data_IF_679137533290
#
_entry.id   IF_679137533290
#
_cell.length_a   1.000
_cell.length_b   1.000
_cell.length_c   1.000
_cell.angle_alpha   90.00
_cell.angle_beta   90.00
_cell.angle_gamma   90.00
#
_symmetry.space_group_name_H-M   'P 1'
#
loop_
_entity.id
_entity.type
_entity.pdbx_description
1 polymer ?
#
# COMPACT_ATOMS: atom_id res chain seq x y z
N UNK A 1 19.02 12.79 -1.89
CA UNK A 1 18.81 11.69 -1.14
C UNK A 1 17.26 11.65 -1.36
N UNK A 2 16.28 10.65 -1.48
CA UNK A 2 15.23 10.97 -1.55
C UNK A 2 14.58 10.43 -0.31
N UNK A 3 13.05 10.86 -0.23
CA UNK A 3 12.02 10.98 0.99
C UNK A 3 11.05 10.01 0.47
N UNK A 4 10.27 8.96 1.34
CA UNK A 4 9.05 8.48 0.48
C UNK A 4 8.45 8.42 2.16
N UNK A 5 7.42 8.72 1.81
CA UNK A 5 6.19 9.16 2.58
C UNK A 5 5.45 7.68 2.17
N UNK A 6 4.66 6.76 3.09
CA UNK A 6 3.85 5.53 2.28
C UNK A 6 2.63 5.24 3.85
N UNK A 7 1.34 4.96 3.37
CA UNK A 7 0.11 4.47 4.05
C UNK A 7 -0.22 3.59 3.66
N UNK A 8 -1.34 2.95 4.48
CA UNK A 8 -1.72 1.37 3.82
C UNK A 8 -2.63 1.49 2.65
N UNK A 9 -2.92 0.87 1.93
CA UNK A 9 -3.88 0.48 0.75
C UNK A 9 -4.98 -0.48 1.41
N UNK A 10 -6.22 -0.50 1.92
CA UNK A 10 -6.99 -1.33 2.32
C UNK A 10 -6.60 -1.84 3.59
N UNK A 11 -7.14 -2.63 4.26
CA UNK A 11 -7.03 -4.21 5.24
C UNK A 11 -6.35 -5.38 4.76
N UNK A 12 -5.40 -5.61 5.58
CA UNK A 12 -4.40 -6.93 5.15
C UNK A 12 -5.83 -8.23 5.43
N UNK A 13 -6.73 -8.43 5.97
CA UNK A 13 -7.80 -9.40 6.40
C UNK A 13 -8.17 -9.67 4.78
N UNK A 14 -8.76 -11.48 5.02
CA UNK A 14 -9.63 -11.66 4.16
C UNK A 14 -10.53 -10.95 3.24
N UNK A 15 -10.84 -11.04 1.94
CA UNK A 15 -11.78 -10.27 1.40
C UNK A 15 -12.98 -11.49 0.98
N UNK A 16 -13.86 -11.42 1.49
CA UNK A 16 -15.25 -12.12 1.22
C UNK A 16 -15.88 -12.06 0.11
N UNK A 17 -16.55 -10.93 -0.43
CA UNK A 17 -17.01 -10.27 -1.94
C UNK A 17 -17.45 -9.39 -1.84
N UNK A 18 -18.00 -8.55 -3.04
CA UNK A 18 -18.46 -7.41 -3.31
C UNK A 18 -19.57 -6.83 -2.45
N UNK A 19 -20.25 -7.75 -2.37
CA UNK A 19 -21.76 -7.81 -1.83
C UNK A 19 -21.93 -8.20 -0.19
N UNK A 20 -21.05 -8.63 0.45
CA UNK A 20 -21.16 -8.97 1.92
C UNK A 20 -21.07 -7.97 2.44
N UNK A 21 -22.34 -7.82 3.28
CA UNK A 21 -22.40 -6.37 4.36
C UNK A 21 -21.46 -6.83 5.34
N UNK A 22 -21.12 -7.70 5.97
CA UNK A 22 -20.53 -8.10 6.76
C UNK A 22 -18.90 -7.91 7.24
N UNK A 23 -18.27 -8.00 5.88
CA UNK A 23 -16.99 -8.23 5.16
C UNK A 23 -16.81 -7.10 4.01
N UNK A 24 -17.05 -5.79 4.47
CA UNK A 24 -17.21 -5.16 3.56
C UNK A 24 -15.09 -4.49 3.40
N UNK A 25 -14.47 -5.57 3.40
CA UNK A 25 -12.55 -5.00 3.18
C UNK A 25 -12.44 -4.67 1.72
N UNK A 26 -11.54 -4.27 1.54
CA UNK A 26 -10.64 -3.56 0.32
C UNK A 26 -10.34 -5.24 -0.15
N UNK A 27 -10.50 -5.05 -1.59
CA UNK A 27 -10.30 -6.23 -2.52
C UNK A 27 -8.36 -6.28 -3.08
N UNK A 28 -8.26 -5.48 -2.46
CA UNK A 28 -6.89 -5.22 -2.39
C UNK A 28 -6.48 -5.18 -0.75
N UNK A 29 -4.57 -5.27 -1.26
CA UNK A 29 -3.97 -4.64 0.25
C UNK A 29 -2.24 -4.26 0.07
N UNK A 30 -2.12 -3.69 0.51
CA UNK A 30 -0.95 -3.05 0.33
C UNK A 30 -0.43 -1.51 0.69
N UNK A 31 0.70 -1.00 0.06
CA UNK A 31 0.92 0.80 0.31
C UNK A 31 0.75 1.56 -0.67
N UNK A 32 0.66 2.71 -0.63
CA UNK A 32 0.80 3.95 -1.37
C UNK A 32 0.86 5.05 -1.18
N UNK A 33 1.60 6.32 -1.82
CA UNK A 33 2.31 7.26 -1.19
C UNK A 33 2.85 7.91 -2.32
N UNK A 34 3.53 8.86 -1.59
CA UNK A 34 5.10 9.31 -2.94
C UNK A 34 6.35 9.64 -2.21
N UNK A 35 7.33 9.73 -2.83
CA UNK A 35 8.59 9.79 -3.06
C UNK A 35 9.13 11.18 -3.88
N UNK A 36 10.12 11.91 -2.59
CA UNK A 36 10.27 13.45 -2.85
C UNK A 36 11.76 13.69 -2.69
N UNK A 37 12.79 14.29 -3.40
CA UNK A 37 13.71 14.76 -3.26
C UNK A 37 13.88 15.64 -1.73
N UNK A 38 14.85 15.28 -0.85
CA UNK A 38 15.23 16.10 0.60
C UNK A 38 14.66 17.55 0.46
N UNK A 39 15.39 18.09 -0.42
CA UNK A 39 15.33 19.33 -0.54
C UNK A 39 13.92 20.51 -0.95
N UNK A 40 13.05 19.62 -1.22
CA UNK A 40 11.91 19.95 -1.94
C UNK A 40 10.41 19.77 -0.98
N UNK A 41 11.28 18.20 0.55
CA UNK A 41 10.12 18.41 0.97
C UNK A 41 9.59 19.18 1.97
N UNK A 42 10.27 20.55 2.28
CA UNK A 42 9.37 21.72 3.23
C UNK A 42 8.60 22.38 2.06
N UNK A 43 9.05 22.59 0.97
CA UNK A 43 8.29 22.86 0.01
C UNK A 43 6.98 22.53 -0.59
N UNK A 44 7.02 21.45 -0.54
CA UNK A 44 5.92 20.94 -0.61
C UNK A 44 4.74 20.33 0.55
N UNK A 45 5.58 20.22 2.05
CA UNK A 45 4.89 20.18 3.39
C UNK A 45 4.27 21.37 3.14
N UNK A 46 4.53 22.73 2.99
CA UNK A 46 3.50 23.63 3.05
C UNK A 46 2.53 24.34 1.98
N UNK A 47 3.19 23.43 0.55
CA UNK A 47 1.62 23.19 -0.24
C UNK A 47 0.61 22.58 0.74
N UNK A 48 0.61 20.96 0.86
CA UNK A 48 -0.25 20.51 1.85
C UNK A 48 -0.80 21.25 2.59
N UNK A 49 -0.18 21.40 3.83
CA UNK A 49 -0.28 22.55 4.97
C UNK A 49 -1.31 23.52 4.52
N UNK A 50 -1.79 24.54 3.51
CA UNK A 50 -1.76 25.26 2.68
C UNK A 50 -3.09 25.08 2.48
N UNK A 51 -3.08 23.86 1.54
CA UNK A 51 -4.46 23.28 0.92
C UNK A 51 -5.19 22.65 1.85
N UNK A 52 -4.47 21.90 3.38
CA UNK A 52 -5.29 21.83 4.29
C UNK A 52 -6.50 22.94 4.89
N UNK A 53 -5.08 24.20 5.12
CA UNK A 53 -6.36 25.50 5.82
C UNK A 53 -7.02 25.70 4.86
N UNK A 54 -7.01 25.93 3.63
CA UNK A 54 -7.86 26.53 2.64
C UNK A 54 -9.14 25.56 2.42
N UNK A 55 -8.87 24.24 2.35
CA UNK A 55 -10.18 23.43 1.95
C UNK A 55 -10.59 22.87 3.10
N UNK A 56 -10.53 22.28 3.92
CA UNK A 56 -10.35 21.64 5.46
C UNK A 56 -10.26 22.56 6.86
N UNK A 57 -10.43 24.02 6.85
CA UNK A 57 -10.13 24.83 7.76
C UNK A 57 -11.49 24.80 8.55
N UNK A 58 -12.87 24.33 8.23
CA UNK A 58 -13.79 24.57 8.68
C UNK A 58 -14.06 23.14 9.90
N UNK A 59 -13.23 22.01 9.83
CA UNK A 59 -13.17 21.06 10.94
C UNK A 59 -12.20 21.57 11.91
N UNK A 60 -11.61 22.64 11.75
CA UNK A 60 -11.06 23.04 13.45
C UNK A 60 -10.47 25.02 13.01
N UNK A 61 -11.51 25.33 13.73
CA UNK A 61 -11.51 26.84 13.28
C UNK A 61 -10.44 27.61 14.13
N UNK A 62 -9.06 27.15 15.01
CA UNK A 62 -8.40 27.59 15.72
C UNK A 62 -7.49 28.10 15.16
N UNK A 63 -6.74 29.09 15.40
CA UNK A 63 -5.62 29.37 14.21
C UNK A 63 -4.27 29.47 15.20
N UNK A 64 -4.42 28.19 15.56
CA UNK A 64 -2.95 26.88 15.93
C UNK A 64 -2.36 26.85 14.96
N UNK A 65 -0.78 26.99 14.86
CA UNK A 65 0.28 27.37 14.05
C UNK A 65 0.55 26.30 13.31
N UNK A 66 0.50 25.04 14.11
CA UNK A 66 0.43 23.51 13.67
C UNK A 66 -1.37 22.73 13.80
N UNK A 67 -1.54 22.66 13.01
CA UNK A 67 -2.59 22.11 12.82
C UNK A 67 -2.91 20.20 13.40
N UNK A 68 -3.53 19.72 13.70
CA UNK A 68 -2.59 18.88 14.47
C UNK A 68 -4.08 17.97 14.26
N UNK A 69 -4.95 18.16 13.37
CA UNK A 69 -6.20 17.74 13.56
C UNK A 69 -6.16 17.23 11.30
N UNK A 70 -6.62 16.25 11.39
CA UNK A 70 -6.32 14.83 10.94
C UNK A 70 -7.65 14.98 9.49
N UNK A 71 -7.51 14.54 7.83
CA UNK A 71 -9.01 14.37 7.52
C UNK A 71 -8.40 12.96 6.88
N UNK A 72 -9.29 11.88 6.91
CA UNK A 72 -8.75 10.77 6.58
C UNK A 72 -9.11 10.41 5.26
N UNK A 73 -8.82 10.14 4.28
CA UNK A 73 -8.43 9.80 3.06
C UNK A 73 -9.74 8.96 2.51
N UNK A 74 -10.21 8.18 3.78
CA UNK A 74 -11.28 7.25 3.16
C UNK A 74 -12.77 8.18 3.64
N UNK A 75 -12.66 9.68 4.11
CA UNK A 75 -14.20 10.15 4.01
C UNK A 75 -13.77 11.21 3.24
N UNK A 76 -12.62 11.47 2.19
CA UNK A 76 -12.80 12.06 1.05
C UNK A 76 -13.14 11.75 0.38
N UNK A 77 -12.79 10.12 0.03
CA UNK A 77 -12.99 9.63 -1.65
C UNK A 77 -14.19 8.11 -0.93
N UNK A 78 -15.32 8.81 -0.70
CA UNK A 78 -16.79 8.48 -0.33
C UNK A 78 -17.35 8.06 -1.79
N UNK A 79 -18.29 7.26 -2.01
CA UNK A 79 -18.96 6.83 -2.52
C UNK A 79 -20.12 8.23 -3.08
N UNK A 80 -20.25 8.94 -4.15
CA UNK A 80 -21.38 10.22 -4.80
C UNK A 80 -20.54 11.31 -4.03
N UNK A 81 -18.87 11.31 -3.45
CA UNK A 81 -18.77 12.41 -3.19
C UNK A 81 -17.91 13.69 -4.36
N UNK A 82 -18.07 13.17 -5.53
CA UNK A 82 -18.46 13.85 -6.68
C UNK A 82 -19.81 14.51 -6.89
N UNK A 83 -21.05 14.30 -6.30
CA UNK A 83 -21.87 14.93 -6.50
C UNK A 83 -22.32 15.56 -5.81
N UNK A 84 -21.54 15.61 -4.42
CA UNK A 84 -21.48 16.81 -3.37
C UNK A 84 -20.83 17.76 -3.57
N UNK A 85 -21.14 19.45 -3.44
CA UNK A 85 -20.15 20.48 -4.00
C UNK A 85 -19.10 20.71 -3.02
N UNK A 86 -19.12 20.31 -1.63
CA UNK A 86 -17.91 20.42 -0.84
C UNK A 86 -17.00 19.14 -1.02
N UNK A 87 -17.17 18.03 -0.77
CA UNK A 87 -16.42 16.72 -1.52
C UNK A 87 -16.00 16.86 -2.46
N UNK A 88 -16.44 17.79 -3.10
CA UNK A 88 -16.27 17.69 -4.95
C UNK A 88 -14.52 18.65 -4.88
N UNK A 89 -15.40 20.16 -4.49
CA UNK A 89 -14.07 21.06 -3.76
C UNK A 89 -12.53 20.34 -3.57
N UNK A 90 -12.93 19.31 -2.79
CA UNK A 90 -11.88 18.54 -1.42
C UNK A 90 -11.16 18.00 -2.28
N UNK A 91 -11.87 17.22 -3.20
CA UNK A 91 -11.26 16.22 -4.24
C UNK A 91 -9.96 16.86 -5.21
N UNK A 92 -10.72 17.68 -5.83
CA UNK A 92 -10.39 18.82 -6.59
C UNK A 92 -9.46 19.79 -5.97
N UNK A 93 -9.02 20.15 -5.37
CA UNK A 93 -7.94 20.85 -4.11
C UNK A 93 -6.77 20.02 -4.11
N UNK A 94 -7.23 18.47 -3.74
CA UNK A 94 -6.09 17.49 -3.63
C UNK A 94 -5.66 16.78 -5.26
N UNK A 95 -6.50 16.71 -6.11
CA UNK A 95 -5.69 16.86 -7.80
C UNK A 95 -4.59 18.16 -7.85
N UNK A 96 -5.24 19.71 -7.64
CA UNK A 96 -4.34 20.33 -7.83
C UNK A 96 -2.97 19.85 -7.05
N UNK A 97 -2.71 20.39 -5.95
CA UNK A 97 -1.87 19.33 -5.23
C UNK A 97 -1.42 18.62 -5.61
N UNK A 98 -1.52 17.61 -6.14
CA UNK A 98 -0.76 15.68 -6.85
C UNK A 98 -0.09 16.54 -8.09
N UNK A 99 -1.15 17.35 -8.53
CA UNK A 99 -0.43 17.97 -10.36
C UNK A 99 0.50 18.47 -9.97
N UNK A 100 1.16 18.74 -8.63
CA UNK A 100 2.31 20.08 -8.58
C UNK A 100 3.59 19.12 -8.14
N UNK A 101 3.22 17.54 -7.76
CA UNK A 101 4.38 17.05 -7.05
C UNK A 101 5.47 16.71 -8.25
N UNK A 102 5.48 16.03 -9.71
CA UNK A 102 6.35 16.15 -10.62
C UNK A 102 7.41 17.17 -10.43
N UNK A 103 6.83 18.70 -10.66
CA UNK A 103 7.07 19.64 -10.66
C UNK A 103 8.27 20.28 -9.19
N UNK A 104 8.15 19.11 -8.72
CA UNK A 104 8.84 19.37 -7.63
C UNK A 104 9.92 18.13 -7.26
N UNK A 105 10.02 17.38 -8.33
CA UNK A 105 10.91 16.29 -8.46
C UNK A 105 10.18 15.17 -8.20
N UNK A 106 9.36 15.04 -7.26
CA UNK A 106 8.38 13.55 -6.67
C UNK A 106 7.86 12.92 -7.76
N UNK A 107 6.97 11.90 -7.01
CA UNK A 107 6.26 10.59 -7.63
C UNK A 107 5.86 10.12 -7.10
N UNK A 108 4.41 9.75 -7.48
CA UNK A 108 3.56 9.15 -7.31
C UNK A 108 4.22 7.50 -6.70
N UNK A 109 3.53 6.92 -6.08
CA UNK A 109 4.38 5.56 -5.62
C UNK A 109 2.80 4.70 -5.10
N UNK A 110 3.01 3.04 -5.35
CA UNK A 110 1.84 2.17 -4.75
C UNK A 110 2.08 1.01 -5.20
N UNK A 111 2.24 -0.20 -3.84
CA UNK A 111 2.20 -1.56 -4.28
C UNK A 111 1.01 -2.17 -3.93
N UNK A 112 0.28 -3.08 -4.56
CA UNK A 112 -0.88 -3.19 -4.33
C UNK A 112 -1.06 -4.96 -4.98
N UNK A 113 -1.48 -5.50 -4.04
CA UNK A 113 -1.98 -6.90 -4.35
C UNK A 113 -3.47 -7.42 -4.42
N UNK A 114 -3.78 -8.02 -4.66
CA UNK A 114 -4.84 -8.36 -5.26
C UNK A 114 -5.92 -9.22 -4.29
N UNK A 115 -6.12 -9.65 -3.54
CA UNK A 115 -6.65 -10.66 -2.42
C UNK A 115 -7.39 -11.82 -3.36
N UNK A 116 -7.56 -13.16 -2.61
CA UNK A 116 -8.10 -13.84 -2.54
C UNK A 116 -9.56 -13.39 -2.37
N UNK A 117 -10.81 -14.41 -3.20
CA UNK A 117 -11.96 -13.95 -2.44
C UNK A 117 -12.53 -15.52 -1.81
N UNK A 118 -12.85 -15.03 -0.77
CA UNK A 118 -13.30 -15.93 0.63
C UNK A 118 -12.95 -15.16 1.94
N UNK A 119 -13.88 -16.52 2.67
CA UNK A 119 -13.18 -16.19 4.08
C UNK A 119 -12.27 -16.95 4.23
N UNK A 120 -11.88 -16.38 5.95
CA UNK A 120 -11.11 -16.97 6.29
C UNK A 120 -10.44 -18.63 6.47
N UNK A 121 -11.42 -19.27 6.10
CA UNK A 121 -11.54 -20.47 6.39
C UNK A 121 -11.11 -21.25 4.76
N UNK A 122 -11.94 -20.38 3.98
CA UNK A 122 -11.68 -20.81 2.50
C UNK A 122 -9.92 -20.14 1.99
N UNK A 123 -9.77 -19.13 2.39
CA UNK A 123 -8.38 -18.68 2.13
C UNK A 123 -7.17 -19.11 2.55
N UNK A 124 -7.42 -19.33 4.31
CA UNK A 124 -6.40 -19.66 4.54
C UNK A 124 -6.57 -20.96 5.71
N UNK A 125 -7.86 -21.55 5.58
CA UNK A 125 -8.07 -22.40 6.44
C UNK A 125 -8.02 -22.83 7.62
N UNK A 126 -8.62 -21.34 8.29
CA UNK A 126 -8.58 -20.89 9.54
C UNK A 126 -9.78 -20.53 10.09
N UNK A 127 -10.47 -20.20 11.25
CA UNK A 127 -11.67 -19.63 11.43
C UNK A 127 -11.10 -18.26 12.07
N UNK A 128 -12.10 -17.44 12.08
CA UNK A 128 -12.17 -16.03 11.93
C UNK A 128 -11.80 -15.36 13.11
N UNK A 129 -10.50 -14.44 13.37
CA UNK A 129 -10.40 -13.77 14.77
C UNK A 129 -9.40 -15.16 15.62
N UNK A 130 -8.83 -16.26 15.36
CA UNK A 130 -8.10 -17.12 15.53
C UNK A 130 -6.81 -16.84 15.34
N UNK A 131 -5.70 -17.15 16.18
CA UNK A 131 -4.49 -16.93 16.12
C UNK A 131 -3.52 -17.63 15.08
N UNK A 132 -4.10 -18.24 14.38
CA UNK A 132 -3.37 -18.68 12.75
C UNK A 132 -4.16 -17.42 11.93
N UNK A 133 -5.12 -17.16 12.01
CA UNK A 133 -5.69 -15.84 11.50
C UNK A 133 -5.06 -15.05 11.24
N UNK A 134 -4.87 -14.31 12.39
CA UNK A 134 -4.21 -13.13 12.97
C UNK A 134 -2.47 -13.43 12.66
N UNK A 135 -1.74 -14.04 12.46
CA UNK A 135 -0.54 -14.76 12.01
C UNK A 135 -0.94 -14.27 10.84
N UNK A 136 -1.69 -14.67 9.78
CA UNK A 136 -1.75 -15.17 8.12
C UNK A 136 -1.87 -13.29 8.03
N UNK A 137 -2.91 -12.57 8.68
CA UNK A 137 -2.92 -11.30 8.36
C UNK A 137 -1.59 -10.44 8.59
N UNK A 138 -1.02 -10.79 10.01
CA UNK A 138 0.70 -10.08 9.87
C UNK A 138 1.86 -10.25 9.25
N UNK A 139 1.87 -11.73 8.46
CA UNK A 139 2.31 -12.43 7.44
C UNK A 139 2.10 -11.49 6.23
N UNK A 140 0.85 -11.29 5.82
CA UNK A 140 0.23 -10.52 4.75
C UNK A 140 1.23 -8.87 4.42
N UNK A 141 0.99 -8.40 5.87
CA UNK A 141 1.50 -6.81 5.56
C UNK A 141 2.50 -7.15 5.59
N UNK A 142 3.37 -8.11 6.14
CA UNK A 142 4.98 -7.79 6.15
C UNK A 142 5.42 -8.67 4.77
N UNK A 143 4.45 -9.21 4.40
CA UNK A 143 5.56 -9.12 2.64
C UNK A 143 4.64 -8.27 2.34
N UNK A 144 3.91 -7.20 2.14
CA UNK A 144 3.24 -6.46 1.21
C UNK A 144 4.17 -5.39 1.33
N UNK A 145 5.22 -5.28 2.78
CA UNK A 145 5.87 -3.75 3.35
C UNK A 145 7.39 -4.26 2.40
N UNK A 146 7.61 -5.71 2.97
CA UNK A 146 9.05 -5.98 2.30
C UNK A 146 9.03 -5.59 1.08
N UNK A 147 7.94 -6.18 0.24
CA UNK A 147 7.93 -5.43 -1.62
C UNK A 147 7.89 -3.94 -1.51
N UNK A 148 7.19 -3.37 -0.74
CA UNK A 148 7.29 -1.91 -0.96
C UNK A 148 8.44 -1.59 -1.32
N UNK A 149 9.11 -1.63 0.03
CA UNK A 149 10.72 -1.01 0.68
C UNK A 149 11.66 -1.61 -0.98
N UNK A 150 11.49 -2.78 -0.92
CA UNK A 150 12.08 -3.45 -2.22
C UNK A 150 12.19 -2.71 -4.10
N UNK A 151 10.39 -2.33 -3.84
CA UNK A 151 10.38 -1.06 -5.16
C UNK A 151 11.06 0.28 -4.73
N UNK A 152 10.97 0.59 -3.73
CA UNK A 152 10.98 1.80 -3.68
C UNK A 152 12.78 2.68 -3.34
N UNK A 153 13.51 1.19 -3.16
CA UNK A 153 14.63 1.07 -3.38
C UNK A 153 15.06 1.00 -4.36
N UNK A 154 14.63 0.50 -5.40
CA UNK A 154 14.78 -0.08 -7.02
C UNK A 154 14.38 1.43 -7.94
N UNK A 155 13.46 2.31 -7.69
CA UNK A 155 13.57 3.74 -7.91
C UNK A 155 14.35 4.46 -7.45
N UNK A 156 15.20 4.39 -6.32
CA UNK A 156 15.87 5.10 -5.62
C UNK A 156 17.53 4.58 -6.46
N UNK A 157 17.72 3.21 -6.50
CA UNK A 157 18.95 3.31 -7.56
C UNK A 157 19.30 3.38 -8.97
N UNK A 158 17.58 3.51 -9.16
CA UNK A 158 17.84 4.44 -10.91
C UNK A 158 17.95 5.47 -11.11
N UNK A 159 17.64 6.26 -9.22
CA UNK A 159 17.91 8.13 -9.72
C UNK A 159 19.68 7.98 -8.88
N UNK A 160 20.14 6.86 -9.03
CA UNK A 160 21.22 6.83 -7.84
C UNK A 160 21.42 8.02 -7.03
N UNK A 161 20.49 7.87 -6.21
CA UNK A 161 20.09 7.96 -4.66
C UNK A 161 19.66 7.24 -3.70
N UNK A 162 19.88 7.85 -2.40
CA UNK A 162 19.57 7.12 -1.46
C UNK A 162 18.20 7.56 -1.01
N UNK A 163 17.13 6.80 -0.23
CA UNK A 163 16.13 6.88 0.51
C UNK A 163 16.39 6.51 2.12
N UNK A 164 15.05 7.47 2.28
CA UNK A 164 14.64 7.26 4.10
C UNK A 164 13.21 7.04 3.81
N UNK A 165 12.20 5.71 4.27
CA UNK A 165 10.95 5.28 4.26
C UNK A 165 10.08 5.91 5.84
N UNK A 166 8.79 7.11 5.48
CA UNK A 166 8.36 7.62 6.60
C UNK A 166 7.07 6.59 6.60
N UNK A 167 6.16 6.14 7.40
CA UNK A 167 4.54 5.52 7.30
C UNK A 167 4.33 6.25 8.53
N UNK A 168 2.47 6.21 8.52
CA UNK A 168 1.93 6.43 9.87
C UNK A 168 1.96 5.00 10.75
N UNK A 169 1.71 5.62 12.11
CA UNK A 169 2.49 5.29 13.38
C UNK A 169 0.99 4.18 13.46
N UNK A 170 2.17 3.01 13.66
CA UNK A 170 0.93 1.99 14.35
C UNK A 170 0.96 1.60 16.17
N UNK A 171 0.48 0.75 16.28
CA UNK A 171 0.45 0.50 18.02
C UNK A 171 1.97 -0.49 17.80
N UNK A 172 2.38 -0.17 19.26
CA UNK A 172 3.75 -0.11 19.54
C UNK A 172 4.20 -1.84 19.46
N UNK A 173 3.71 -2.33 19.87
CA UNK A 173 4.29 -4.11 19.69
C UNK A 173 4.12 -4.22 18.02
N UNK A 174 3.07 -3.97 16.94
CA UNK A 174 3.30 -4.42 15.85
C UNK A 174 4.29 -3.16 15.03
N UNK A 175 4.45 -2.54 15.53
CA UNK A 175 5.41 -1.09 15.22
C UNK A 175 7.29 -2.56 15.42
N UNK A 176 7.32 -2.38 16.17
CA UNK A 176 8.45 -3.15 16.99
C UNK A 176 8.74 -4.45 15.71
N UNK A 177 7.70 -5.58 15.82
CA UNK A 177 7.66 -6.48 14.62
C UNK A 177 7.91 -5.88 13.40
N UNK A 178 7.53 -5.25 13.08
CA UNK A 178 7.53 -4.50 11.36
C UNK A 178 8.92 -3.80 11.32
N UNK A 179 9.24 -3.41 12.24
CA UNK A 179 10.79 -2.86 12.10
C UNK A 179 11.73 -3.68 12.23
N UNK A 180 11.98 -5.04 13.02
CA UNK A 180 12.98 -5.82 12.70
C UNK A 180 12.48 -6.77 11.98
N UNK A 181 11.33 -7.05 11.41
CA UNK A 181 11.34 -7.59 9.95
C UNK A 181 11.73 -7.34 9.09
N UNK A 182 11.61 -5.82 8.78
CA UNK A 182 11.71 -5.11 7.66
C UNK A 182 13.84 -4.68 7.63
N UNK A 183 14.73 -4.78 8.88
CA UNK A 183 15.64 -4.66 8.79
C UNK A 183 16.48 -6.07 8.75
N UNK A 184 15.73 -7.54 9.10
CA UNK A 184 16.28 -8.74 8.49
C UNK A 184 15.95 -8.70 7.11
N UNK A 185 15.01 -8.26 6.02
CA UNK A 185 14.73 -8.38 4.75
C UNK A 185 15.80 -7.42 4.32
N UNK A 186 15.91 -5.92 4.87
CA UNK A 186 17.36 -5.22 4.28
C UNK A 186 19.03 -6.31 4.27
N UNK A 187 18.54 -6.61 5.79
CA UNK A 187 20.28 -7.10 5.57
C UNK A 187 20.33 -8.47 5.03
N UNK A 188 18.98 -9.52 5.07
CA UNK A 188 19.12 -10.62 4.12
C UNK A 188 19.61 -10.11 2.29
N UNK A 189 19.06 -9.27 2.15
CA UNK A 189 19.22 -9.21 0.44
C UNK A 189 20.09 -8.42 0.22
N UNK A 190 20.49 -7.50 0.85
CA UNK A 190 21.71 -6.53 0.92
C UNK A 190 22.89 -7.53 0.16
N UNK A 191 23.23 -8.85 0.73
CA UNK A 191 24.24 -9.79 0.46
C UNK A 191 24.28 -9.92 -1.50
N UNK A 192 22.98 -9.88 -1.65
CA UNK A 192 23.10 -10.39 -3.31
C UNK A 192 22.39 -9.26 -4.36
N UNK A 193 21.72 -8.23 -3.76
CA UNK A 193 21.47 -7.08 -4.08
C UNK A 193 21.96 -5.83 -4.05
N UNK A 194 22.90 -5.02 -4.34
CA UNK A 194 23.78 -3.74 -3.96
C UNK A 194 23.15 -2.93 -3.95
N UNK A 195 21.80 -2.57 -4.58
CA UNK A 195 20.74 -1.70 -4.27
C UNK A 195 19.96 -1.56 -3.32
N UNK A 196 20.07 -2.18 -2.86
CA UNK A 196 19.76 -2.45 -0.65
C UNK A 196 20.13 -1.40 -0.06
N UNK A 197 21.57 -1.39 -0.47
CA UNK A 197 22.64 -0.50 -0.19
C UNK A 197 22.03 1.30 0.26
N UNK A 198 20.65 1.61 -0.68
CA UNK A 198 20.14 2.97 -1.27
C UNK A 198 19.19 3.30 0.03
N UNK A 199 18.66 1.87 0.56
CA UNK A 199 18.21 2.47 2.11
C UNK A 199 19.22 2.36 3.29
N UNK A 200 18.91 4.26 3.71
CA UNK A 200 19.48 4.37 4.80
C UNK A 200 19.11 3.32 6.48
N UNK A 201 17.82 3.37 6.60
CA UNK A 201 17.42 2.93 7.60
C UNK A 201 16.05 2.30 7.26
N UNK A 202 15.70 1.24 7.99
CA UNK A 202 14.13 1.04 8.17
C UNK A 202 13.31 1.74 8.40
N UNK A 203 11.88 1.66 7.74
CA UNK A 203 10.62 2.55 7.58
C UNK A 203 10.20 3.18 9.30
N UNK A 204 10.73 4.23 9.11
CA UNK A 204 10.26 4.94 10.23
C UNK A 204 8.72 5.62 10.54
N UNK A 205 8.27 5.34 11.61
CA UNK A 205 6.86 5.90 12.13
C UNK A 205 6.82 7.37 12.39
N UNK A 206 6.27 7.80 11.56
CA UNK A 206 5.40 9.23 12.34
C UNK A 206 3.90 9.26 12.53
N UNK A 207 3.32 10.19 13.59
CA UNK A 207 1.68 10.60 13.49
C UNK A 207 1.80 10.91 12.51
N UNK A 208 0.54 10.76 12.29
CA UNK A 208 0.27 11.59 11.05
C UNK A 208 -1.23 12.54 11.52
N UNK A 209 -1.14 13.17 12.68
CA UNK A 209 -1.51 14.70 12.96
C UNK A 209 -0.44 15.58 13.38
N UNK A 210 0.43 15.23 13.19
CA UNK A 210 1.98 16.04 13.22
C UNK A 210 2.26 16.24 11.77
N UNK A 211 2.17 15.30 10.85
CA UNK A 211 3.00 14.98 9.62
C UNK A 211 1.72 15.40 8.45
N UNK A 212 1.84 16.49 7.96
CA UNK A 212 0.98 17.24 6.69
C UNK A 212 1.79 15.97 5.45
N UNK A 213 2.78 15.36 5.39
CA UNK A 213 3.05 14.55 4.24
C UNK A 213 2.67 12.85 4.73
N UNK A 214 2.29 12.79 5.67
CA UNK A 214 1.84 11.24 6.09
C UNK A 214 0.22 11.38 6.05
N UNK A 215 -0.32 12.47 6.07
CA UNK A 215 -1.65 12.84 6.02
C UNK A 215 -1.86 12.84 4.57
N UNK A 216 -1.30 13.43 3.78
CA UNK A 216 -1.23 13.40 1.98
C UNK A 216 -0.38 11.77 1.13
N UNK A 217 -0.07 10.75 2.19
CA UNK A 217 -0.11 9.72 1.70
C UNK A 217 -1.18 8.51 1.93
N UNK A 218 -1.81 8.95 3.03
CA UNK A 218 -3.36 8.47 3.43
C UNK A 218 -4.49 8.85 2.40
N UNK A 219 -4.45 10.21 2.08
CA UNK A 219 -4.93 10.51 0.90
C UNK A 219 -5.13 10.02 -0.57
N UNK A 220 -3.77 9.59 -0.77
CA UNK A 220 -3.30 8.75 -2.00
C UNK A 220 -3.47 7.23 -1.60
N UNK A 221 -3.71 7.11 -0.28
CA UNK A 221 -3.71 5.63 -0.59
C UNK A 221 -4.65 5.14 -0.64
N UNK A 222 -5.94 6.38 -0.07
CA UNK A 222 -7.47 6.03 -0.51
C UNK A 222 -7.54 6.42 -1.99
N UNK A 223 -7.13 7.39 -3.07
CA UNK A 223 -7.04 7.12 -4.08
C UNK A 223 -6.69 6.07 -4.41
N UNK A 224 -5.90 5.47 -4.44
CA UNK A 224 -5.49 4.05 -4.91
C UNK A 224 -6.25 2.87 -4.58
N UNK A 225 -6.59 3.14 -3.41
CA UNK A 225 -7.65 2.10 -3.13
C UNK A 225 -8.93 2.55 -3.80
N UNK A 226 -9.38 3.27 -3.74
CA UNK A 226 -10.55 3.32 -5.23
C UNK A 226 -10.43 3.24 -6.51
N UNK A 227 -9.35 3.49 -7.03
CA UNK A 227 -8.23 3.26 -8.51
C UNK A 227 -8.56 1.48 -8.45
N UNK A 228 -8.18 0.84 -7.57
CA UNK A 228 -7.95 -0.62 -7.70
C UNK A 228 -9.58 -1.33 -7.49
N UNK A 229 -10.25 -0.72 -6.57
CA UNK A 229 -11.94 -0.97 -6.21
C UNK A 229 -12.25 -1.09 -7.70
N UNK A 230 -11.82 0.27 -8.70
CA UNK A 230 -12.92 0.29 -9.88
C UNK A 230 -12.14 -0.75 -11.18
N UNK A 231 -11.71 -0.66 -10.84
CA UNK A 231 -10.41 -1.67 -12.17
C UNK A 231 -10.95 -3.54 -11.63
N UNK A 232 -11.21 -3.90 -10.37
CA UNK A 232 -11.48 -5.35 -10.17
C UNK A 232 -12.83 -5.55 -9.74
N UNK A 233 -13.84 -4.66 -9.65
CA UNK A 233 -15.38 -4.53 -9.62
C UNK A 233 -16.26 -3.88 -10.24
N UNK A 234 -16.82 -5.04 -11.33
CA UNK A 234 -17.56 -4.52 -12.34
C UNK A 234 -18.86 -3.07 -11.81
N UNK A 235 -19.37 -3.55 -10.61
CA UNK A 235 -20.02 -2.50 -10.32
C UNK A 235 -19.76 -1.54 -9.45
N UNK A 236 -18.42 -1.14 -9.26
CA UNK A 236 -17.43 0.01 -8.41
C UNK A 236 -18.46 1.49 -8.91
N UNK A 237 -18.53 1.70 -8.07
CA UNK A 237 -19.16 3.61 -7.86
C UNK A 237 -18.12 4.53 -8.15
N UNK A 238 -16.40 4.19 -8.28
CA UNK A 238 -15.76 4.83 -8.19
C UNK A 238 -15.10 5.34 -9.93
N UNK A 239 -15.65 5.38 -11.08
CA UNK A 239 -15.15 5.33 -11.87
C UNK A 239 -14.74 7.20 -12.35
N UNK A 240 -15.82 7.93 -11.52
CA UNK A 240 -15.31 9.60 -11.85
C UNK A 240 -13.41 9.41 -11.18
N UNK A 241 -13.01 8.44 -10.41
CA UNK A 241 -11.41 8.51 -9.83
C UNK A 241 -10.94 8.71 -11.00
N UNK A 242 -10.96 7.90 -12.16
CA UNK A 242 -10.28 8.02 -13.91
C UNK A 242 -10.60 9.24 -14.80
N UNK A 243 -11.90 9.97 -14.12
CA UNK A 243 -12.27 10.70 -14.94
C UNK A 243 -11.51 12.14 -14.63
N UNK A 244 -11.26 12.10 -12.82
CA UNK A 244 -11.04 13.09 -12.03
C UNK A 244 -9.27 13.24 -12.13
N UNK A 245 -8.66 12.13 -12.45
CA UNK A 245 -7.65 12.37 -11.78
C UNK A 245 -6.50 11.68 -13.07
N UNK A 246 -7.09 10.57 -14.12
CA UNK A 246 -5.81 10.13 -14.82
C UNK A 246 -4.91 11.17 -15.71
N UNK A 247 -5.53 12.47 -16.38
CA UNK A 247 -4.99 13.27 -17.07
C UNK A 247 -3.81 13.76 -16.44
N UNK A 248 -4.15 14.82 -15.48
CA UNK A 248 -3.58 15.44 -14.33
C UNK A 248 -2.02 14.98 -14.20
N UNK A 249 -2.52 13.14 -13.90
CA UNK A 249 -1.39 12.44 -13.07
C UNK A 249 -0.87 11.42 -13.66
N UNK A 250 -0.80 11.93 -15.65
CA UNK A 250 -0.09 10.97 -15.89
C UNK A 250 1.24 10.64 -15.96
N UNK A 251 2.13 10.17 -16.15
CA UNK A 251 3.29 9.81 -15.60
C UNK A 251 4.36 10.44 -14.53
N UNK A 252 2.95 10.75 -13.46
CA UNK A 252 3.55 11.32 -11.79
C UNK A 252 3.63 9.82 -11.10
N UNK A 253 3.74 8.55 -11.67
CA UNK A 253 3.91 7.47 -10.90
C UNK A 253 5.56 7.01 -11.23
N UNK A 254 6.14 6.19 -10.38
CA UNK A 254 6.98 5.78 -10.48
C UNK A 254 6.98 4.24 -10.99
N UNK A 255 8.13 4.35 -12.00
CA UNK A 255 8.08 2.75 -12.57
C UNK A 255 7.64 1.62 -12.16
N UNK A 256 8.11 1.56 -10.98
CA UNK A 256 7.62 0.31 -10.11
C UNK A 256 6.44 0.43 -9.44
N UNK A 257 5.57 1.29 -9.61
CA UNK A 257 4.21 1.18 -9.17
C UNK A 257 3.11 0.53 -9.90
N UNK A 258 2.51 -0.78 -9.26
CA UNK A 258 2.31 -1.95 -9.96
C UNK A 258 0.67 -2.60 -8.66
N UNK A 259 -0.05 -2.39 -9.32
CA UNK A 259 -1.53 -3.61 -8.51
C UNK A 259 -0.88 -4.81 -9.46
N UNK A 260 -0.66 -5.88 -8.63
CA UNK A 260 -0.50 -6.70 -8.74
C UNK A 260 -1.52 -7.75 -8.46
N UNK A 261 -1.95 -8.89 -9.98
CA UNK A 261 -3.41 -9.76 -9.89
C UNK A 261 -2.83 -10.54 -9.19
N UNK A 262 -4.23 -11.22 -8.86
CA UNK A 262 -3.86 -12.35 -7.41
C UNK A 262 -4.56 -13.79 -8.96
N UNK A 263 -3.47 -14.62 -9.05
CA UNK A 263 -3.39 -15.83 -10.21
C UNK A 263 -4.62 -15.90 -11.14
N UNK A 264 -4.18 -14.50 -12.06
CA UNK A 264 -4.67 -14.62 -13.31
C UNK A 264 -3.78 -14.36 -14.36
N UNK A 265 -3.73 -15.17 -15.52
CA UNK A 265 -3.27 -15.14 -17.12
C UNK A 265 -3.34 -13.60 -17.33
N UNK A 266 -3.37 -12.13 -16.80
CA UNK A 266 -2.85 -11.33 -17.56
C UNK A 266 -2.24 -10.59 -16.72
N UNK A 267 -1.57 -9.31 -17.51
CA UNK A 267 -0.41 -8.64 -16.91
C UNK A 267 -1.20 -7.88 -16.12
N UNK A 268 0.03 -7.37 -15.12
CA UNK A 268 -0.09 -6.23 -13.66
C UNK A 268 -0.86 -5.11 -14.35
N UNK A 269 -1.42 -4.38 -13.58
CA UNK A 269 -1.64 -3.05 -14.03
C UNK A 269 -0.51 -2.29 -13.71
N UNK A 270 0.28 -1.34 -14.30
CA UNK A 270 1.12 -0.45 -14.07
C UNK A 270 0.75 1.40 -13.71
N UNK A 271 1.61 1.95 -13.41
CA UNK A 271 1.52 3.24 -13.51
C UNK A 271 0.39 4.43 -13.67
N UNK A 272 0.23 5.04 -14.17
CA UNK A 272 -1.35 5.86 -14.39
C UNK A 272 -2.25 4.64 -14.61
N UNK A 273 -1.67 3.78 -15.66
CA UNK A 273 -2.55 3.17 -15.94
C UNK A 273 -4.22 2.34 -15.09
N UNK A 274 -3.56 2.48 -13.82
CA UNK A 274 -4.56 2.39 -12.84
C UNK A 274 -5.24 3.28 -12.92
N UNK A 275 -5.58 4.41 -13.44
CA UNK A 275 -6.77 5.84 -13.48
C UNK A 275 -7.69 5.11 -15.16
N UNK A 276 -6.74 4.20 -15.74
CA UNK A 276 -7.77 3.83 -17.05
C UNK A 276 -8.90 3.37 -16.83
N UNK A 277 -9.96 3.87 -17.59
CA UNK A 277 -10.87 3.22 -17.66
C UNK A 277 -11.50 2.24 -18.37
N UNK A 278 -10.22 1.39 -19.26
CA UNK A 278 -9.61 0.36 -19.65
C UNK A 278 -9.48 -0.45 -18.32
N UNK A 279 -10.42 -1.63 -18.41
CA UNK A 279 -10.36 -2.62 -17.22
C UNK A 279 -10.52 -3.95 -18.04
N UNK A 280 -8.98 -4.43 -18.03
CA UNK A 280 -8.51 -5.44 -18.81
C UNK A 280 -8.42 -6.47 -17.63
N UNK A 281 -8.70 -6.59 -16.52
CA UNK A 281 -9.25 -7.84 -15.71
C UNK A 281 -11.15 -8.23 -15.91
N UNK A 282 -11.72 -7.24 -16.17
CA UNK A 282 -13.25 -7.43 -16.29
C UNK A 282 -13.24 -8.13 -17.69
N UNK A 283 -12.42 -7.78 -18.21
CA UNK A 283 -12.22 -8.14 -20.05
C UNK A 283 -11.83 -9.70 -20.27
N UNK A 284 -10.90 -9.83 -19.44
CA UNK A 284 -10.35 -11.11 -19.56
C UNK A 284 -10.74 -12.26 -18.72
N UNK A 285 -11.73 -11.79 -18.22
CA UNK A 285 -12.10 -13.06 -17.24
C UNK A 285 -13.10 -13.51 -18.01
N UNK A 286 -12.80 -15.18 -18.15
CA UNK A 286 -14.03 -16.30 -18.52
C UNK A 286 -14.41 -16.57 -17.08
N UNK A 287 -15.44 -16.65 -16.48
CA UNK A 287 -15.86 -17.00 -15.18
C UNK A 287 -15.26 -18.73 -14.84
N UNK A 288 -14.46 -18.27 -14.04
CA UNK A 288 -13.90 -19.60 -13.77
C UNK A 288 -14.64 -20.63 -13.31
N UNK A 289 -15.16 -21.73 -13.59
CA UNK A 289 -15.46 -22.34 -12.70
C UNK A 289 -15.71 -22.24 -11.13
N UNK A 290 -16.72 -22.81 -10.37
CA UNK A 290 -16.19 -23.04 -8.86
C UNK A 290 -14.86 -24.04 -8.64
N UNK A 291 -15.09 -25.00 -9.39
CA UNK A 291 -14.10 -25.81 -9.25
C UNK A 291 -12.88 -25.70 -9.99
N UNK A 292 -12.27 -24.42 -11.00
CA UNK A 292 -10.93 -23.93 -11.24
C UNK A 292 -10.84 -23.13 -9.86
N UNK A 293 -11.79 -22.20 -9.56
CA UNK A 293 -11.45 -21.72 -8.49
C UNK A 293 -11.14 -22.34 -7.37
N UNK A 294 -11.38 -23.19 -6.77
CA UNK A 294 -11.51 -24.48 -6.02
C UNK A 294 -9.83 -24.68 -6.16
N UNK A 295 -9.56 -25.33 -7.21
CA UNK A 295 -8.60 -26.22 -7.82
C UNK A 295 -7.22 -24.96 -7.61
N UNK A 296 -7.45 -23.91 -7.91
CA UNK A 296 -6.29 -22.26 -7.69
C UNK A 296 -6.05 -22.12 -6.17
N UNK A 297 -7.50 -21.90 -5.58
CA UNK A 297 -6.85 -21.65 -3.97
C UNK A 297 -6.33 -23.20 -3.37
N UNK A 298 -6.64 -24.08 -3.71
CA UNK A 298 -5.39 -25.73 -3.53
C UNK A 298 -4.11 -25.46 -4.01
N UNK A 299 -3.75 -24.97 -5.34
CA UNK A 299 -2.29 -24.75 -5.90
C UNK A 299 -1.66 -23.35 -4.86
N UNK A 300 -2.46 -22.50 -4.63
CA UNK A 300 -2.13 -21.60 -4.00
C UNK A 300 -1.92 -21.30 -2.64
N UNK A 301 -2.79 -21.99 -1.79
CA UNK A 301 -2.59 -22.80 -0.68
C UNK A 301 -1.16 -23.66 -0.18
N UNK A 302 -0.64 -24.94 -1.30
CA UNK A 302 0.54 -25.47 -1.63
C UNK A 302 1.80 -24.23 -1.75
N UNK A 303 1.25 -23.41 -2.24
CA UNK A 303 2.32 -22.92 -2.87
C UNK A 303 3.09 -21.79 -1.94
N UNK A 304 1.78 -21.24 -0.67
CA UNK A 304 2.07 -20.32 0.66
C UNK A 304 2.24 -21.23 1.48
N UNK A 305 2.74 -22.51 1.28
CA UNK A 305 2.92 -23.12 2.60
C UNK A 305 4.34 -22.72 2.70
N UNK A 306 4.81 -22.56 4.49
CA UNK A 306 5.88 -22.15 4.40
C UNK A 306 7.19 -23.78 4.57
N UNK A 307 8.31 -23.08 3.28
CA UNK A 307 9.32 -24.39 3.36
C UNK A 307 9.53 -24.45 4.47
N UNK A 308 9.26 -25.48 4.63
CA UNK A 308 9.93 -26.08 5.96
C UNK A 308 11.10 -26.12 6.12
N UNK A 309 12.08 -25.42 6.92
CA UNK A 309 13.83 -25.16 6.85
C UNK A 309 13.85 -26.07 7.81
N UNK A 310 14.02 -27.52 7.52
CA UNK A 310 14.94 -28.87 7.64
C UNK A 310 15.96 -27.87 8.61
N UNK A 311 15.81 -27.60 9.99
CA UNK A 311 17.25 -27.12 10.87
C UNK A 311 17.56 -28.96 11.20
N UNK A 312 18.27 -29.13 10.48
CA UNK A 312 19.03 -30.67 10.63
C UNK A 312 19.68 -29.94 12.00
N UNK A 313 19.23 -30.67 13.38
CA UNK A 313 19.90 -30.86 14.20
C UNK A 313 21.07 -31.59 14.02
N UNK A 314 22.80 -31.37 13.73
CA UNK A 314 23.57 -31.89 13.91
C UNK A 314 23.94 -31.84 15.56
N UNK A 315 23.11 -33.69 16.01
CA UNK A 315 23.84 -33.77 17.35
C UNK A 315 25.56 -33.88 17.21
N UNK A 316 25.72 -32.85 18.29
CA UNK A 316 27.43 -32.92 18.50
C UNK A 316 27.43 -34.01 19.56
N UNK A 317 27.96 -35.11 19.31
CA UNK A 317 28.35 -36.29 19.77
C UNK A 317 29.31 -35.60 20.67
N UNK A 318 29.39 -35.52 22.09
CA UNK A 318 29.74 -35.61 23.35
C UNK A 318 31.33 -36.41 23.26
N UNK A 319 32.23 -36.54 22.34
CA UNK A 319 33.69 -36.99 23.05
C UNK A 319 33.70 -36.84 24.61
N UNK A 320 33.51 -38.27 25.20
CA UNK A 320 34.60 -38.28 26.60
C UNK A 320 36.03 -38.36 25.82
N UNK A 321 36.91 -37.37 26.95
CA UNK A 321 38.08 -38.21 27.42
C UNK A 321 38.11 -37.91 28.64
N UNK A 322 38.23 -39.54 29.39
CA UNK A 322 39.20 -39.83 30.28
C UNK A 322 40.69 -39.40 30.39
N UNK A 323 40.72 -38.65 31.26
CA UNK A 323 42.34 -38.34 32.04
C UNK A 323 42.95 -37.35 32.52
#
# INVERSE_FOLDING_TARGET
MLIAYIDEVGEPGAFVSYDHAKFKTSPVFGYAGFVIPKERVHDFSRQVMRTKREFFSFLHPTDDYIPTWERKGAELFQKGAMERTKARREILALRDLLEKLPAAGGSLFYFVREKAIGTPGQVWGSAPGSPETRSRIEERTLQCLAETINRLYTHADYKNQNILLFQDMINESQRKAQVARSYANIYARMKEHQEMRRILEAPAYIDSDLSSNIQCADWIAALIGRACNYQLNSSSPYAWVGDTFREQLRGSFTYESTLQFHARGIENIRHSELLSHSRPFLKASPQLSEDDRRKLQLIHAKASAPIALEIRQTHSEKGTYDQ
#
